data_IF_067082855103
#
_entry.id   IF_067082855103
#
_cell.length_a   1.000
_cell.length_b   1.000
_cell.length_c   1.000
_cell.angle_alpha   90.00
_cell.angle_beta   90.00
_cell.angle_gamma   90.00
#
_symmetry.space_group_name_H-M   'P 1'
#
loop_
_entity.id
_entity.type
_entity.pdbx_description
1 polymer ?
#
# COMPACT_ATOMS: atom_id res chain seq x y z
N UNK A 1 -12.63 -35.59 19.41
CA UNK A 1 -12.65 -34.10 19.49
C UNK A 1 -12.95 -33.86 17.61
N UNK A 2 -12.37 -34.91 16.83
CA UNK A 2 -12.23 -34.46 15.28
C UNK A 2 -13.37 -34.42 14.64
N UNK A 3 -14.75 -35.19 14.58
CA UNK A 3 -15.68 -35.44 13.92
C UNK A 3 -16.91 -33.99 14.24
N UNK A 4 -17.01 -33.09 15.44
CA UNK A 4 -17.35 -31.96 15.78
C UNK A 4 -17.11 -31.20 14.98
N UNK A 5 -16.30 -30.87 14.30
CA UNK A 5 -15.71 -29.77 13.56
C UNK A 5 -16.27 -29.54 12.16
N UNK A 6 -16.47 -31.18 11.71
CA UNK A 6 -16.45 -31.22 10.03
C UNK A 6 -18.17 -31.08 10.13
N UNK A 7 -19.42 -31.32 11.12
CA UNK A 7 -20.28 -31.20 11.18
C UNK A 7 -20.89 -29.99 11.06
N UNK A 8 -20.04 -29.05 11.57
CA UNK A 8 -20.16 -27.35 11.15
C UNK A 8 -20.51 -27.27 10.04
N UNK A 9 -19.64 -27.95 9.25
CA UNK A 9 -19.21 -27.47 7.70
C UNK A 9 -20.41 -28.10 7.06
N UNK A 10 -20.25 -29.07 7.04
CA UNK A 10 -21.69 -29.88 6.47
C UNK A 10 -22.91 -29.52 6.73
N UNK A 11 -23.00 -29.17 7.75
CA UNK A 11 -24.65 -27.88 8.51
C UNK A 11 -24.53 -26.72 7.13
N UNK A 12 -23.54 -26.03 7.08
CA UNK A 12 -23.83 -25.21 6.44
C UNK A 12 -23.60 -25.65 4.76
N UNK A 13 -22.91 -26.28 4.09
CA UNK A 13 -23.06 -26.95 3.14
C UNK A 13 -24.59 -27.45 2.75
N UNK A 14 -25.40 -27.83 3.41
CA UNK A 14 -27.03 -28.48 3.57
C UNK A 14 -27.72 -27.19 3.72
N UNK A 15 -27.26 -26.37 4.43
CA UNK A 15 -28.19 -25.04 4.40
C UNK A 15 -28.21 -24.71 2.95
N UNK A 16 -26.51 -24.17 2.26
CA UNK A 16 -26.63 -23.52 1.15
C UNK A 16 -27.51 -24.30 0.22
N UNK A 17 -27.54 -25.82 0.13
CA UNK A 17 -27.86 -26.57 -0.79
C UNK A 17 -29.92 -26.28 -0.96
N UNK A 18 -30.22 -26.13 0.60
CA UNK A 18 -31.77 -26.04 0.43
C UNK A 18 -32.29 -24.24 0.21
N UNK A 19 -31.39 -23.39 0.26
CA UNK A 19 -31.28 -22.14 -0.23
C UNK A 19 -31.75 -21.72 -1.76
N UNK A 20 -31.46 -23.28 -2.56
CA UNK A 20 -31.24 -22.69 -4.48
C UNK A 20 -32.46 -23.49 -4.51
N UNK A 21 -33.09 -22.49 -5.03
CA UNK A 21 -34.46 -22.62 -5.67
C UNK A 21 -34.41 -23.83 -6.25
N UNK A 22 -35.62 -24.44 -6.15
CA UNK A 22 -35.46 -26.04 -7.14
C UNK A 22 -35.58 -26.36 -8.35
N UNK A 23 -35.16 -24.95 -9.10
CA UNK A 23 -35.11 -25.09 -10.44
C UNK A 23 -34.21 -24.19 -11.38
N UNK A 24 -32.93 -24.67 -11.02
CA UNK A 24 -31.81 -23.89 -11.72
C UNK A 24 -31.77 -24.29 -13.26
N UNK A 25 -32.25 -23.40 -14.00
CA UNK A 25 -32.09 -23.73 -15.76
C UNK A 25 -30.56 -23.67 -15.53
N UNK A 26 -29.69 -25.36 -16.25
CA UNK A 26 -28.23 -25.04 -16.39
C UNK A 26 -27.74 -23.91 -17.70
N UNK A 27 -27.07 -23.41 -16.95
CA UNK A 27 -26.29 -22.61 -17.86
C UNK A 27 -25.23 -22.77 -18.91
N UNK A 28 -26.14 -22.35 -19.57
CA UNK A 28 -26.05 -22.25 -21.11
C UNK A 28 -24.06 -21.76 -21.36
N UNK A 29 -23.63 -22.68 -22.61
CA UNK A 29 -22.10 -21.96 -22.60
C UNK A 29 -21.86 -20.85 -22.66
N UNK A 30 -22.68 -20.20 -23.34
CA UNK A 30 -22.69 -18.41 -23.62
C UNK A 30 -22.32 -17.76 -21.84
N UNK A 31 -23.12 -18.34 -21.02
CA UNK A 31 -23.65 -17.68 -19.67
C UNK A 31 -22.36 -17.88 -19.06
N UNK A 32 -21.45 -19.82 -19.35
CA UNK A 32 -20.54 -19.75 -18.60
C UNK A 32 -19.26 -19.37 -19.20
N UNK A 33 -19.36 -19.04 -20.67
CA UNK A 33 -17.93 -18.67 -21.02
C UNK A 33 -17.94 -16.60 -20.40
N UNK A 34 -19.37 -15.72 -20.19
CA UNK A 34 -19.40 -14.95 -19.66
C UNK A 34 -19.08 -14.81 -18.11
N UNK A 35 -19.51 -15.63 -17.66
CA UNK A 35 -19.11 -15.77 -15.62
C UNK A 35 -17.58 -16.41 -15.89
N UNK A 36 -16.81 -17.09 -16.79
CA UNK A 36 -15.14 -17.47 -16.82
C UNK A 36 -14.73 -15.86 -17.30
N UNK A 37 -14.67 -15.33 -18.00
CA UNK A 37 -13.72 -14.41 -18.43
C UNK A 37 -14.10 -12.84 -17.36
N UNK A 38 -15.70 -12.87 -17.17
CA UNK A 38 -15.92 -11.63 -15.72
C UNK A 38 -14.98 -12.09 -14.52
N UNK A 39 -14.66 -13.56 -14.12
CA UNK A 39 -14.08 -13.75 -12.90
C UNK A 39 -12.80 -13.54 -13.10
N UNK A 40 -11.98 -13.84 -14.77
CA UNK A 40 -10.89 -13.63 -15.11
C UNK A 40 -10.36 -12.24 -14.69
N UNK A 41 -11.05 -11.20 -15.52
CA UNK A 41 -10.91 -9.90 -15.35
C UNK A 41 -10.50 -9.17 -14.08
N UNK A 42 -11.68 -9.95 -13.13
CA UNK A 42 -11.67 -9.66 -11.82
C UNK A 42 -10.46 -10.23 -10.81
N UNK A 43 -10.08 -11.00 -11.17
CA UNK A 43 -9.02 -12.20 -10.64
C UNK A 43 -7.69 -11.53 -11.51
N UNK A 44 -7.33 -10.86 -12.43
CA UNK A 44 -6.27 -10.28 -13.18
C UNK A 44 -6.13 -8.70 -12.36
N UNK A 45 -7.39 -7.75 -12.45
CA UNK A 45 -7.17 -6.55 -12.08
C UNK A 45 -6.88 -6.57 -10.48
N UNK A 46 -7.55 -7.58 -9.49
CA UNK A 46 -7.35 -7.51 -8.57
C UNK A 46 -5.38 -7.97 -7.97
N UNK A 47 -4.53 -9.11 -8.78
CA UNK A 47 -3.30 -9.17 -8.71
C UNK A 47 -2.77 -8.34 -9.30
N UNK A 48 -3.38 -6.99 -9.91
CA UNK A 48 -2.68 -6.34 -11.06
C UNK A 48 -1.64 -4.78 -10.29
N UNK A 49 -0.42 -5.25 -9.83
CA UNK A 49 0.78 -4.59 -8.86
C UNK A 49 1.00 -3.19 -9.88
N UNK A 50 0.32 -3.52 -11.28
CA UNK A 50 1.03 -1.91 -12.42
C UNK A 50 1.44 -0.43 -11.01
N UNK A 51 -0.14 -0.52 -10.60
CA UNK A 51 -0.31 0.91 -9.97
C UNK A 51 0.30 1.19 -8.57
N UNK A 52 1.06 -0.45 -8.35
CA UNK A 52 1.38 -0.19 -6.78
C UNK A 52 3.15 -0.02 -7.40
N UNK A 53 3.60 0.15 -8.58
CA UNK A 53 4.75 -0.07 -8.85
C UNK A 53 5.46 1.81 -8.36
N UNK A 54 5.62 1.95 -7.30
CA UNK A 54 6.46 3.39 -6.93
C UNK A 54 7.29 3.54 -8.01
N UNK A 55 7.08 4.74 -9.31
CA UNK A 55 8.04 4.61 -10.10
C UNK A 55 9.33 5.59 -9.33
N UNK A 56 10.49 4.63 -9.97
CA UNK A 56 11.61 5.30 -9.80
C UNK A 56 12.10 6.41 -9.55
N UNK A 57 11.28 7.43 -9.79
CA UNK A 57 11.06 8.74 -9.96
C UNK A 57 10.44 9.42 -8.44
N UNK A 58 9.45 8.67 -7.87
CA UNK A 58 9.02 8.83 -6.69
C UNK A 58 9.89 8.50 -5.45
N UNK A 59 10.51 7.42 -5.94
CA UNK A 59 11.83 6.94 -4.51
C UNK A 59 12.75 7.89 -4.85
N UNK A 60 13.45 7.99 -5.96
CA UNK A 60 14.39 9.16 -5.55
C UNK A 60 13.75 10.41 -5.22
N UNK A 61 12.34 11.55 -5.09
CA UNK A 61 12.11 12.33 -5.06
C UNK A 61 12.01 12.26 -3.63
N UNK A 62 12.02 10.84 -2.59
CA UNK A 62 11.39 10.64 -1.35
C UNK A 62 12.52 10.27 -0.95
N UNK A 63 13.84 9.93 -1.46
CA UNK A 63 15.35 9.92 -0.97
C UNK A 63 16.01 11.06 -0.58
N UNK A 64 15.36 11.85 -2.02
CA UNK A 64 15.84 13.76 -1.76
C UNK A 64 15.08 14.32 -0.91
N UNK A 65 13.62 14.33 -0.78
CA UNK A 65 13.05 15.25 0.61
C UNK A 65 13.54 14.43 1.76
N UNK A 66 13.69 13.49 2.07
CA UNK A 66 14.47 13.09 3.14
C UNK A 66 15.75 13.64 3.69
N UNK A 67 16.60 13.50 2.26
CA UNK A 67 18.29 14.09 2.74
C UNK A 67 17.41 15.99 3.34
N UNK A 68 16.61 16.56 2.14
CA UNK A 68 17.05 18.22 2.26
C UNK A 68 16.22 18.45 3.96
N UNK A 69 14.98 17.51 4.39
CA UNK A 69 14.03 17.59 5.35
C UNK A 69 15.14 17.21 6.94
N UNK A 70 15.98 16.16 6.67
CA UNK A 70 17.04 15.61 7.83
C UNK A 70 18.47 17.09 7.32
N UNK A 71 18.51 17.74 6.72
CA UNK A 71 19.72 19.04 6.43
C UNK A 71 19.09 20.12 7.12
N UNK A 72 17.71 20.17 6.68
CA UNK A 72 17.21 21.43 7.44
C UNK A 72 17.02 21.12 9.25
N UNK A 73 17.11 20.12 9.24
CA UNK A 73 16.61 19.93 10.87
C UNK A 73 17.78 19.85 11.99
N UNK A 74 19.24 19.97 11.54
CA UNK A 74 20.43 19.76 12.15
C UNK A 74 21.22 20.83 12.38
N UNK A 75 20.35 22.22 11.38
CA UNK A 75 21.41 23.35 12.09
C UNK A 75 20.34 24.02 13.09
N UNK A 76 19.95 24.24 14.04
CA UNK A 76 19.96 24.65 15.35
C UNK A 76 20.65 25.55 15.89
N UNK A 77 20.13 26.76 15.61
CA UNK A 77 21.06 28.32 16.05
C UNK A 77 21.69 28.25 17.64
N UNK A 78 20.78 27.31 18.38
CA UNK A 78 21.14 26.92 19.69
C UNK A 78 22.65 26.20 19.68
N UNK A 79 23.07 25.44 18.78
CA UNK A 79 24.05 24.73 19.02
C UNK A 79 25.50 25.59 18.31
N UNK A 80 25.38 26.61 18.25
CA UNK A 80 26.72 27.43 17.94
C UNK A 80 26.70 28.72 19.21
N UNK A 81 25.38 28.60 20.07
CA UNK A 81 25.41 29.60 20.93
C UNK A 81 27.03 28.97 22.13
N UNK A 82 27.47 28.43 22.08
CA UNK A 82 28.93 28.17 23.19
C UNK A 82 30.05 28.35 22.18
N UNK A 83 30.08 28.64 21.08
CA UNK A 83 31.02 29.14 20.37
C UNK A 83 31.26 30.52 20.73
N UNK A 84 32.86 30.77 20.75
CA UNK A 84 33.37 32.35 20.49
C UNK A 84 32.68 33.29 19.29
N UNK A 85 31.71 34.22 19.73
CA UNK A 85 31.38 34.99 18.89
C UNK A 85 31.57 35.71 17.39
N UNK A 86 33.17 35.80 17.22
CA UNK A 86 33.62 35.66 16.00
C UNK A 86 33.62 34.25 15.24
N UNK A 87 33.57 32.88 15.83
CA UNK A 87 32.56 31.81 15.01
C UNK A 87 31.31 32.05 14.98
N UNK A 88 30.82 32.24 15.64
CA UNK A 88 29.02 32.57 15.44
C UNK A 88 29.11 33.47 14.27
N UNK A 89 29.28 34.50 14.45
CA UNK A 89 29.01 35.62 13.12
C UNK A 89 29.74 35.18 11.54
N UNK A 90 31.24 33.80 11.37
CA UNK A 90 31.24 33.65 10.44
C UNK A 90 30.05 32.27 9.77
N UNK A 91 29.87 31.52 11.16
CA UNK A 91 28.55 30.36 10.71
C UNK A 91 27.34 31.35 10.26
N UNK A 92 26.66 32.34 10.48
CA UNK A 92 25.52 33.36 9.99
C UNK A 92 25.82 34.23 8.62
N UNK A 93 27.68 34.52 8.46
CA UNK A 93 27.65 34.39 7.19
C UNK A 93 27.59 33.44 6.33
N UNK A 94 28.12 32.25 6.26
CA UNK A 94 28.04 31.09 5.65
C UNK A 94 26.64 31.07 5.01
N UNK A 95 25.60 30.99 5.99
CA UNK A 95 24.49 30.48 5.98
C UNK A 95 23.67 31.29 5.47
N UNK A 96 23.72 32.97 4.97
CA UNK A 96 23.31 33.81 4.57
C UNK A 96 23.82 33.82 3.00
N UNK A 97 25.21 33.21 2.70
CA UNK A 97 25.66 33.07 1.48
C UNK A 97 25.22 31.58 0.99
N UNK A 98 24.78 30.78 1.58
CA UNK A 98 23.61 29.71 0.65
C UNK A 98 22.29 29.99 0.34
N UNK A 99 22.09 31.00 0.96
CA UNK A 99 20.59 31.31 0.19
C UNK A 99 20.18 32.06 -1.43
#
# INVERSE_FOLDING_TARGET
MFLLKNTKKLRILALLFFLTPGMSHALNIFEIFLIKTGVAFVYYQYNDKSLNYESDLVKKNEVLTNFYQNKLFSIKSDQFRNLPLQQQMLVIEELHLQK
#
